data_IF_390966235177
#
_entry.id   IF_390966235177
#
_cell.length_a   1.000
_cell.length_b   1.000
_cell.length_c   1.000
_cell.angle_alpha   90.00
_cell.angle_beta   90.00
_cell.angle_gamma   90.00
#
_symmetry.space_group_name_H-M   'P 1'
#
loop_
_entity.id
_entity.type
_entity.pdbx_description
1 polymer ?
#
# COMPACT_ATOMS: atom_id res chain seq x y z
N UNK A 1 -12.90 -42.98 41.45
CA UNK A 1 -14.14 -41.81 41.84
C UNK A 1 -13.44 -40.40 41.60
N UNK A 2 -13.46 -39.98 39.82
CA UNK A 2 -13.22 -38.77 40.04
C UNK A 2 -14.05 -37.90 40.02
N UNK A 3 -14.49 -36.99 41.17
CA UNK A 3 -15.13 -35.73 41.37
C UNK A 3 -14.79 -34.64 40.66
N UNK A 4 -15.96 -33.93 39.72
CA UNK A 4 -16.10 -33.35 39.27
C UNK A 4 -16.30 -32.09 40.06
N UNK A 5 -15.64 -31.24 40.25
CA UNK A 5 -16.51 -30.30 40.94
C UNK A 5 -17.18 -29.08 40.55
N UNK A 6 -18.55 -28.78 41.43
CA UNK A 6 -19.43 -28.52 40.66
C UNK A 6 -19.37 -26.84 39.90
N UNK A 7 -18.87 -26.72 39.06
CA UNK A 7 -18.48 -25.40 38.39
C UNK A 7 -20.49 -25.07 37.70
N UNK A 8 -21.20 -24.33 38.52
CA UNK A 8 -22.07 -23.71 38.07
C UNK A 8 -23.07 -22.73 38.88
N UNK A 9 -22.16 -21.88 39.01
CA UNK A 9 -22.37 -20.09 39.69
C UNK A 9 -23.79 -20.50 38.45
N UNK A 10 -24.87 -19.97 38.63
CA UNK A 10 -25.93 -19.37 37.62
C UNK A 10 -25.58 -18.03 37.84
N UNK A 11 -25.38 -17.48 36.44
CA UNK A 11 -25.17 -15.97 36.31
C UNK A 11 -26.09 -15.35 36.84
N UNK A 12 -25.84 -14.01 37.65
CA UNK A 12 -26.97 -13.18 38.33
C UNK A 12 -26.97 -12.74 36.95
N UNK A 13 -28.80 -11.75 37.45
CA UNK A 13 -29.44 -10.83 36.02
C UNK A 13 -28.64 -10.25 36.02
N UNK A 14 -27.52 -9.72 36.58
CA UNK A 14 -26.94 -8.49 36.37
C UNK A 14 -25.79 -9.13 35.40
N UNK A 15 -25.09 -10.12 35.43
CA UNK A 15 -24.07 -10.59 34.37
C UNK A 15 -24.67 -11.09 33.27
N UNK A 16 -26.00 -11.88 33.10
CA UNK A 16 -26.84 -11.83 32.22
C UNK A 16 -26.95 -10.28 31.25
N UNK A 17 -27.40 -9.40 31.71
CA UNK A 17 -27.58 -8.23 31.21
C UNK A 17 -26.72 -7.46 30.91
N UNK A 18 -25.28 -7.35 31.65
CA UNK A 18 -23.99 -7.13 31.03
C UNK A 18 -23.39 -7.90 29.55
N UNK A 19 -23.39 -9.37 29.48
CA UNK A 19 -23.62 -9.74 28.57
C UNK A 19 -24.20 -9.88 27.51
N UNK A 20 -25.10 -9.88 27.82
CA UNK A 20 -26.18 -9.32 26.37
C UNK A 20 -25.82 -8.28 25.95
N UNK A 21 -25.43 -6.93 26.84
CA UNK A 21 -25.34 -5.68 26.50
C UNK A 21 -23.71 -5.49 25.40
N UNK A 22 -22.94 -6.01 26.13
CA UNK A 22 -21.57 -6.46 25.49
C UNK A 22 -21.93 -6.75 23.98
N UNK A 23 -22.88 -8.31 24.06
CA UNK A 23 -23.12 -8.42 22.58
C UNK A 23 -23.77 -7.82 21.42
N UNK A 24 -24.76 -7.10 22.19
CA UNK A 24 -25.21 -6.03 21.20
C UNK A 24 -24.72 -4.77 20.79
N UNK A 25 -23.68 -4.22 21.93
CA UNK A 25 -22.75 -3.22 21.05
C UNK A 25 -21.56 -3.32 20.26
N UNK A 26 -21.28 -4.93 20.28
CA UNK A 26 -19.94 -5.83 19.70
C UNK A 26 -21.38 -5.29 18.16
N UNK A 27 -22.05 -6.28 18.01
CA UNK A 27 -22.91 -6.59 16.73
C UNK A 27 -23.02 -4.87 16.26
N UNK A 28 -23.57 -4.06 16.84
CA UNK A 28 -23.18 -2.55 16.50
C UNK A 28 -22.60 -1.98 15.92
N UNK A 29 -21.21 -2.02 16.32
CA UNK A 29 -19.76 -1.84 15.74
C UNK A 29 -19.56 -2.77 14.71
N UNK A 30 -19.72 -4.17 14.81
CA UNK A 30 -19.88 -5.10 13.62
C UNK A 30 -20.78 -4.33 11.73
N UNK A 31 -21.86 -3.75 12.61
CA UNK A 31 -22.73 -3.54 11.59
C UNK A 31 -22.57 -2.14 11.07
N UNK A 32 -21.93 -0.97 11.64
CA UNK A 32 -21.11 -0.04 11.32
C UNK A 32 -20.17 -0.08 10.74
N UNK A 33 -19.19 -1.04 10.95
CA UNK A 33 -18.48 -1.80 9.85
C UNK A 33 -18.40 -2.14 9.01
N UNK A 34 -19.14 -3.26 8.35
CA UNK A 34 -19.31 -3.86 7.35
C UNK A 34 -20.22 -2.94 6.05
N UNK A 35 -21.10 -1.70 6.73
CA UNK A 35 -21.58 -0.88 5.54
C UNK A 35 -20.77 0.22 5.67
N UNK A 36 -19.26 0.62 6.38
CA UNK A 36 -18.07 1.38 6.35
C UNK A 36 -17.56 0.38 4.93
N UNK A 37 -17.23 -1.22 4.84
CA UNK A 37 -16.41 -1.61 4.22
C UNK A 37 -17.73 -1.89 3.04
N UNK A 38 -18.63 -2.30 2.87
CA UNK A 38 -19.30 -2.03 1.92
C UNK A 38 -19.36 -1.07 0.63
N UNK A 39 -19.74 0.24 1.53
CA UNK A 39 -19.97 1.12 0.80
C UNK A 39 -19.01 2.16 0.47
N UNK A 40 -17.70 2.21 1.35
CA UNK A 40 -16.04 3.12 1.04
C UNK A 40 -15.05 2.41 0.83
N UNK A 41 -15.45 1.31 1.21
CA UNK A 41 -13.88 0.18 0.33
C UNK A 41 -14.38 -0.92 -0.56
N UNK A 42 -15.37 -1.35 -1.03
CA UNK A 42 -15.92 -2.80 -1.43
C UNK A 42 -16.68 -2.36 -2.63
N UNK A 43 -17.53 -1.34 -2.57
CA UNK A 43 -18.63 -0.88 -3.71
C UNK A 43 -18.18 -0.94 -5.12
N UNK A 44 -17.17 -1.22 -5.18
CA UNK A 44 -16.54 -0.96 -6.83
C UNK A 44 -16.33 -2.65 -7.10
N UNK A 45 -16.14 -3.93 -5.93
CA UNK A 45 -15.85 -5.16 -5.84
C UNK A 45 -16.75 -6.19 -6.70
N UNK A 46 -17.09 -6.79 -8.15
CA UNK A 46 -17.62 -7.32 -8.66
C UNK A 46 -18.85 -6.79 -9.42
N UNK A 47 -18.60 -5.39 -9.47
CA UNK A 47 -19.02 -4.14 -10.43
C UNK A 47 -18.42 -4.25 -11.60
N UNK A 48 -19.78 -4.36 -12.60
CA UNK A 48 -19.12 -4.76 -14.12
C UNK A 48 -18.96 -3.19 -14.53
N UNK A 49 -19.39 -2.00 -14.30
CA UNK A 49 -18.92 -0.90 -14.41
C UNK A 49 -17.99 0.07 -14.22
N UNK A 50 -17.44 -0.50 -13.42
CA UNK A 50 -15.94 -0.20 -12.35
C UNK A 50 -15.10 -1.03 -12.17
N UNK A 51 -13.97 -0.30 -13.23
CA UNK A 51 -12.86 -0.99 -13.34
C UNK A 51 -12.05 -1.05 -11.78
N UNK A 52 -11.10 -2.02 -11.62
CA UNK A 52 -10.48 -2.15 -10.14
C UNK A 52 -9.52 -1.28 -10.34
N UNK A 53 -9.31 -0.36 -10.99
CA UNK A 53 -8.44 0.89 -10.63
C UNK A 53 -8.77 1.88 -10.25
N UNK A 54 -10.29 1.97 -11.43
CA UNK A 54 -11.10 3.70 -11.22
C UNK A 54 -12.16 3.12 -9.77
N UNK A 55 -12.73 2.22 -9.55
CA UNK A 55 -12.82 1.66 -8.20
C UNK A 55 -11.82 1.80 -7.28
N UNK A 56 -10.81 1.46 -6.89
CA UNK A 56 -9.53 1.60 -6.28
C UNK A 56 -9.02 3.26 -5.76
N UNK A 57 -9.16 4.16 -6.72
CA UNK A 57 -8.76 5.46 -7.01
C UNK A 57 -10.30 6.62 -6.41
N UNK A 58 -11.25 5.92 -6.74
CA UNK A 58 -12.63 6.38 -6.54
C UNK A 58 -13.20 6.35 -4.73
N UNK A 59 -12.72 5.45 -4.09
CA UNK A 59 -12.50 5.22 -2.44
C UNK A 59 -11.85 5.83 -2.06
N UNK A 60 -10.79 7.12 -2.85
CA UNK A 60 -10.07 7.98 -1.95
C UNK A 60 -10.67 9.26 -2.80
N UNK A 61 -11.57 9.11 -3.11
CA UNK A 61 -11.93 10.75 -4.28
C UNK A 61 -11.44 10.86 -5.33
N UNK A 62 -10.56 9.89 -6.17
CA UNK A 62 -9.58 10.14 -6.88
C UNK A 62 -9.94 9.75 -8.20
N UNK A 63 -9.56 10.62 -9.08
CA UNK A 63 -10.00 9.67 -10.70
C UNK A 63 -8.56 9.06 -11.25
N UNK A 64 -8.64 8.75 -12.47
CA UNK A 64 -7.46 8.28 -13.12
C UNK A 64 -6.50 9.44 -13.49
N UNK A 65 -7.61 10.84 -13.69
CA UNK A 65 -6.04 12.05 -13.55
C UNK A 65 -5.60 12.26 -12.60
N UNK A 66 -5.67 11.32 -11.29
CA UNK A 66 -5.12 12.08 -10.65
C UNK A 66 -3.60 10.58 -10.00
N UNK A 67 -3.57 9.47 -11.10
CA UNK A 67 -2.13 8.75 -11.46
C UNK A 67 -1.12 9.93 -11.25
N UNK A 68 -0.44 10.13 -10.38
CA UNK A 68 1.00 10.90 -11.11
C UNK A 68 1.94 10.60 -11.90
N UNK A 69 2.15 8.93 -11.15
CA UNK A 69 2.99 8.52 -11.20
C UNK A 69 3.31 6.92 -12.01
N UNK A 70 4.12 6.30 -13.08
CA UNK A 70 4.09 4.95 -12.91
C UNK A 70 5.51 4.49 -12.97
N UNK A 71 5.75 3.43 -12.01
CA UNK A 71 7.03 2.65 -12.34
C UNK A 71 6.59 1.58 -13.08
N UNK A 72 7.78 1.61 -14.04
CA UNK A 72 7.29 0.73 -15.03
C UNK A 72 8.20 -0.75 -14.44
N UNK A 73 7.84 -1.63 -15.27
CA UNK A 73 8.88 -2.73 -14.99
C UNK A 73 9.71 -2.46 -15.66
N UNK A 74 10.27 -2.24 -17.58
CA UNK A 74 10.98 -1.36 -18.11
C UNK A 74 12.82 -2.26 -17.98
N UNK A 75 12.39 -3.34 -18.53
CA UNK A 75 13.34 -4.11 -17.92
C UNK A 75 14.45 -4.36 -19.44
N UNK A 76 14.59 -3.00 -19.95
CA UNK A 76 15.04 -2.74 -20.99
C UNK A 76 15.31 -3.75 -22.53
N UNK A 77 14.43 -4.46 -22.62
CA UNK A 77 13.88 -5.60 -23.65
C UNK A 77 12.64 -5.06 -24.42
N UNK A 78 12.95 -5.43 -25.77
CA UNK A 78 12.04 -4.93 -26.77
C UNK A 78 10.87 -4.61 -26.54
N UNK A 79 10.39 -6.05 -26.34
CA UNK A 79 9.21 -6.82 -26.04
C UNK A 79 8.38 -6.61 -24.96
N UNK A 80 9.05 -6.50 -23.74
CA UNK A 80 8.62 -5.73 -22.48
C UNK A 80 8.10 -4.56 -22.75
N UNK A 81 9.44 -3.72 -23.06
CA UNK A 81 9.04 -2.24 -23.58
C UNK A 81 8.20 -1.73 -24.04
N UNK A 82 7.69 -2.29 -25.19
CA UNK A 82 6.49 -1.90 -25.93
C UNK A 82 5.26 -2.79 -25.58
N UNK A 83 4.84 -3.65 -24.79
CA UNK A 83 4.11 -4.58 -24.91
C UNK A 83 3.64 -3.32 -22.89
N UNK A 84 4.71 -3.09 -22.14
CA UNK A 84 3.90 -2.63 -20.53
C UNK A 84 3.60 -0.70 -20.93
N UNK A 85 4.16 -0.44 -21.93
CA UNK A 85 3.75 1.20 -22.47
C UNK A 85 2.20 1.07 -23.03
N UNK A 86 1.84 -0.08 -23.99
CA UNK A 86 0.99 -0.36 -24.52
C UNK A 86 -0.35 -0.17 -23.73
N UNK A 87 -0.15 -1.48 -22.55
CA UNK A 87 -0.86 -1.63 -21.66
C UNK A 87 -1.36 -0.68 -20.97
N UNK A 88 -0.07 0.18 -20.00
CA UNK A 88 -0.66 1.36 -19.15
C UNK A 88 -1.27 2.45 -20.28
N UNK A 89 -1.16 2.58 -21.24
CA UNK A 89 -1.68 3.71 -22.50
C UNK A 89 -2.79 3.39 -22.58
N UNK A 90 -3.66 1.72 -23.05
CA UNK A 90 -4.67 1.73 -23.27
C UNK A 90 -5.65 1.72 -22.01
N UNK A 91 -4.78 1.28 -20.83
CA UNK A 91 -6.09 1.26 -19.83
C UNK A 91 -6.04 3.03 -19.29
N UNK A 92 -4.97 3.84 -19.65
CA UNK A 92 -5.51 5.27 -19.27
C UNK A 92 -6.22 6.15 -20.42
N UNK A 93 -6.42 5.64 -21.15
CA UNK A 93 -7.35 5.92 -22.56
C UNK A 93 -8.89 5.35 -22.01
N UNK A 94 -9.16 4.23 -21.75
CA UNK A 94 -10.13 3.25 -21.43
C UNK A 94 -10.67 3.94 -20.79
N UNK A 95 -10.03 4.12 -19.41
CA UNK A 95 -10.37 5.32 -18.20
C UNK A 95 -10.74 6.65 -18.20
N UNK A 96 -10.25 6.88 -19.43
CA UNK A 96 -10.77 8.74 -19.52
C UNK A 96 -9.79 9.29 -18.96
N UNK A 97 -8.59 8.85 -19.33
CA UNK A 97 -7.63 10.41 -19.17
C UNK A 97 -7.37 11.18 -19.42
N UNK A 98 -7.48 12.57 -19.32
CA UNK A 98 -7.31 13.97 -20.02
C UNK A 98 -6.42 13.64 -20.95
N UNK A 99 -7.01 14.35 -22.12
CA UNK A 99 -5.86 14.24 -23.25
C UNK A 99 -4.62 15.61 -22.97
N UNK A 100 -3.45 15.41 -23.03
CA UNK A 100 -2.31 16.42 -22.63
C UNK A 100 -2.06 15.74 -20.90
N UNK A 101 -2.47 15.37 -20.31
CA UNK A 101 -2.60 15.09 -18.49
C UNK A 101 -1.41 13.75 -18.97
N UNK A 102 -0.29 13.81 -19.34
CA UNK A 102 0.84 12.89 -19.61
C UNK A 102 0.90 12.24 -18.01
N UNK A 103 1.62 10.88 -17.86
CA UNK A 103 1.80 9.82 -16.99
C UNK A 103 3.50 9.70 -16.99
N UNK A 104 4.37 10.70 -16.14
CA UNK A 104 5.55 10.65 -15.96
C UNK A 104 5.37 8.83 -15.49
N UNK A 105 6.83 8.39 -16.78
CA UNK A 105 6.82 6.58 -16.53
C UNK A 105 8.65 6.71 -15.77
N UNK A 106 8.52 6.27 -14.63
CA UNK A 106 10.12 6.37 -14.36
C UNK A 106 10.76 4.17 -14.38
N UNK A 107 11.64 4.13 -14.75
CA UNK A 107 12.32 3.24 -15.53
C UNK A 107 13.83 2.72 -14.29
N UNK A 108 12.93 2.35 -12.99
CA UNK A 108 14.58 2.31 -12.06
C UNK A 108 15.54 1.31 -12.19
N UNK A 109 15.27 0.04 -12.83
CA UNK A 109 16.59 -0.59 -13.40
C UNK A 109 17.66 -0.28 -14.09
N UNK A 110 17.36 1.08 -14.69
CA UNK A 110 18.75 1.53 -15.41
C UNK A 110 19.71 1.83 -14.65
N UNK A 111 19.38 2.11 -13.00
CA UNK A 111 20.17 2.37 -12.28
C UNK A 111 20.57 1.10 -11.50
N UNK A 112 19.62 -0.36 -10.64
CA UNK A 112 19.77 -0.99 -10.24
C UNK A 112 20.00 -2.11 -10.77
N UNK A 113 19.29 -2.32 -12.29
CA UNK A 113 19.76 -3.64 -13.18
C UNK A 113 18.21 -4.34 -12.41
N UNK A 114 18.45 -5.66 -13.09
CA UNK A 114 17.23 -6.32 -12.48
C UNK A 114 17.33 -7.78 -11.32
N UNK A 115 16.78 -6.93 -10.32
CA UNK A 115 16.94 -8.18 -9.23
C UNK A 115 15.66 -8.67 -9.32
N UNK A 116 15.62 -9.94 -10.47
CA UNK A 116 14.90 -11.23 -10.76
C UNK A 116 13.34 -10.87 -9.58
N UNK A 117 12.84 -12.03 -9.04
CA UNK A 117 11.77 -11.50 -7.96
C UNK A 117 11.86 -10.14 -7.23
N UNK A 118 12.61 -9.53 -6.95
CA UNK A 118 12.82 -8.35 -5.87
C UNK A 118 12.35 -7.45 -6.66
N UNK A 119 12.52 -7.33 -7.90
CA UNK A 119 12.57 -6.09 -8.84
C UNK A 119 11.35 -5.25 -8.31
N UNK A 120 10.21 -5.99 -7.96
CA UNK A 120 8.76 -5.02 -7.44
C UNK A 120 8.94 -4.48 -6.14
N UNK A 121 9.91 -4.31 -5.36
CA UNK A 121 9.79 -4.09 -4.12
C UNK A 121 10.69 -3.25 -3.97
N UNK A 122 12.11 -3.45 -5.21
CA UNK A 122 12.43 -1.71 -5.10
C UNK A 122 11.66 -0.82 -6.03
N UNK A 123 10.99 -0.92 -7.08
CA UNK A 123 9.84 -0.27 -7.58
C UNK A 123 8.70 0.35 -6.68
N UNK A 124 8.50 -0.49 -5.70
CA UNK A 124 7.40 -0.07 -4.78
C UNK A 124 8.39 0.83 -3.71
N UNK A 125 9.31 0.93 -3.60
CA UNK A 125 10.03 1.63 -2.47
C UNK A 125 10.42 2.59 -3.10
N UNK A 126 10.72 2.80 -4.45
CA UNK A 126 10.36 3.86 -5.17
C UNK A 126 9.45 4.70 -5.27
N UNK A 127 8.14 3.85 -5.45
CA UNK A 127 7.27 4.89 -5.11
C UNK A 127 6.25 5.32 -4.46
N UNK A 128 7.10 4.85 -3.11
CA UNK A 128 6.74 5.23 -1.85
C UNK A 128 8.04 6.57 -1.52
N UNK A 129 9.21 6.68 -1.41
CA UNK A 129 9.70 7.48 -1.69
C UNK A 129 9.54 8.80 -2.60
N UNK A 130 8.95 8.74 -3.75
CA UNK A 130 8.37 9.52 -4.34
C UNK A 130 7.53 10.12 -4.21
N UNK A 131 6.09 9.85 -3.13
CA UNK A 131 5.20 10.30 -2.85
C UNK A 131 5.34 10.93 -1.33
N UNK A 132 6.50 10.88 -0.83
CA UNK A 132 7.42 11.15 0.22
C UNK A 132 7.72 12.73 -0.03
N UNK A 133 8.55 12.32 -0.98
CA UNK A 133 9.07 13.68 -1.46
C UNK A 133 8.99 14.38 -2.60
N UNK A 134 7.57 14.01 -3.32
CA UNK A 134 7.22 14.75 -4.44
C UNK A 134 8.30 14.86 -6.02
N UNK A 135 9.53 14.24 -5.84
CA UNK A 135 10.89 14.23 -6.73
C UNK A 135 10.34 12.93 -7.52
N UNK A 136 10.55 13.57 -8.96
CA UNK A 136 10.74 11.96 -10.04
C UNK A 136 11.83 11.56 -10.47
N UNK A 137 12.35 10.23 -10.28
CA UNK A 137 13.56 10.72 -10.97
C UNK A 137 13.40 10.17 -12.32
N UNK A 138 14.40 10.34 -13.30
CA UNK A 138 14.48 10.46 -14.62
C UNK A 138 15.06 9.69 -14.66
N UNK A 139 15.77 8.52 -15.67
CA UNK A 139 15.78 7.98 -16.04
C UNK A 139 17.35 8.16 -17.02
N UNK A 140 18.73 8.35 -16.59
CA UNK A 140 20.04 9.08 -17.35
C UNK A 140 20.12 8.50 -18.26
N UNK A 141 19.69 6.90 -18.38
CA UNK A 141 20.26 5.96 -19.86
C UNK A 141 19.17 6.20 -20.63
N UNK A 142 18.37 6.85 -20.86
CA UNK A 142 17.03 7.36 -21.79
C UNK A 142 17.83 8.43 -22.72
N UNK A 143 18.85 7.47 -23.61
CA UNK A 143 19.73 8.13 -24.35
C UNK A 143 18.80 9.14 -25.51
N UNK A 144 17.93 8.22 -26.64
CA UNK A 144 16.94 8.39 -27.48
C UNK A 144 15.77 7.50 -27.09
N UNK A 145 14.66 7.92 -26.65
CA UNK A 145 13.68 7.11 -26.38
C UNK A 145 12.85 6.88 -27.77
N UNK A 146 12.90 5.43 -27.82
CA UNK A 146 12.07 4.33 -29.59
C UNK A 146 10.85 5.53 -29.84
N UNK A 147 11.34 5.26 -31.45
CA UNK A 147 10.13 5.93 -32.50
C UNK A 147 9.38 5.36 -32.24
N UNK A 148 9.14 3.68 -31.69
CA UNK A 148 7.88 3.33 -31.53
C UNK A 148 6.75 3.35 -30.73
N UNK A 149 7.61 4.06 -29.67
CA UNK A 149 6.50 4.79 -28.27
C UNK A 149 5.75 6.06 -28.44
N UNK A 150 6.33 6.80 -29.82
CA UNK A 150 5.56 7.77 -29.78
C UNK A 150 4.09 7.94 -30.50
N UNK A 151 3.25 7.02 -30.30
CA UNK A 151 2.14 6.64 -30.19
C UNK A 151 1.77 6.79 -28.58
N UNK A 152 2.34 6.61 -27.62
CA UNK A 152 1.98 6.64 -26.31
C UNK A 152 1.97 7.95 -25.92
N UNK A 153 0.93 8.91 -26.57
CA UNK A 153 0.69 10.57 -26.28
C UNK A 153 0.35 10.46 -24.64
N UNK A 154 0.18 9.50 -24.14
CA UNK A 154 -0.31 9.72 -22.29
C UNK A 154 0.79 9.51 -21.66
N UNK A 155 1.45 9.06 -21.92
CA UNK A 155 3.13 8.53 -21.11
C UNK A 155 4.28 9.74 -21.72
N UNK A 156 5.12 10.13 -20.58
CA UNK A 156 6.08 11.11 -20.28
C UNK A 156 7.36 9.86 -20.05
N UNK A 157 8.32 10.05 -20.83
CA UNK A 157 9.67 9.44 -20.20
C UNK A 157 10.72 10.68 -19.96
N UNK A 158 11.11 10.90 -18.49
CA UNK A 158 11.69 11.73 -17.76
C UNK A 158 13.23 11.12 -18.20
N UNK A 159 14.15 11.68 -18.88
CA UNK A 159 15.64 11.79 -18.29
C UNK A 159 15.90 12.08 -17.51
N UNK A 160 15.91 12.99 -17.17
CA UNK A 160 16.21 13.81 -15.84
C UNK A 160 15.02 14.03 -14.63
N UNK A 161 15.84 14.14 -13.39
CA UNK A 161 14.74 14.33 -12.15
C UNK A 161 14.33 15.61 -11.88
N UNK A 162 13.32 15.76 -11.94
CA UNK A 162 12.34 16.86 -10.92
C UNK A 162 12.01 17.08 -10.04
N UNK A 163 10.88 17.80 -9.27
CA UNK A 163 10.63 17.46 -8.32
C UNK A 163 8.55 18.05 -8.52
N UNK A 164 7.28 17.60 -8.67
CA UNK A 164 6.03 18.24 -8.34
C UNK A 164 5.76 18.91 -7.71
N UNK A 165 5.82 19.92 -7.22
CA UNK A 165 5.97 21.27 -6.29
C UNK A 165 4.57 20.88 -5.47
N UNK A 166 3.78 20.48 -5.75
CA UNK A 166 2.10 20.20 -5.47
C UNK A 166 2.08 18.40 -4.90
N UNK A 167 3.10 18.25 -4.79
CA UNK A 167 3.41 16.30 -4.34
C UNK A 167 2.74 15.44 -5.02
N UNK A 168 3.14 14.34 -5.17
CA UNK A 168 1.97 13.26 -5.93
C UNK A 168 0.54 12.67 -5.00
N UNK A 169 -0.33 12.47 -5.79
CA UNK A 169 -1.53 11.82 -4.86
C UNK A 169 -1.29 10.65 -5.20
N UNK A 170 -0.96 9.74 -6.18
CA UNK A 170 -1.29 8.19 -6.43
C UNK A 170 -0.07 7.83 -7.39
N UNK A 171 0.39 6.51 -7.28
CA UNK A 171 1.44 5.56 -8.43
C UNK A 171 0.36 4.39 -8.59
N UNK A 172 1.52 4.09 -10.03
CA UNK A 172 1.14 2.71 -10.36
C UNK A 172 2.80 2.13 -10.24
N UNK A 173 2.51 0.60 -9.83
CA UNK A 173 3.65 0.04 -10.08
C UNK A 173 3.21 -1.38 -10.93
N UNK A 174 4.06 -1.27 -12.43
CA UNK A 174 3.73 -2.86 -13.46
C UNK A 174 5.25 -3.35 -13.19
N UNK A 175 4.46 -5.10 -13.22
CA UNK A 175 5.74 -5.93 -13.37
C UNK A 175 5.24 -6.79 -13.87
N UNK A 176 6.04 -7.33 -14.72
CA UNK A 176 5.80 -8.74 -15.64
C UNK A 176 7.21 -9.71 -15.48
N UNK A 177 6.55 -10.99 -15.48
CA UNK A 177 7.38 -12.02 -15.74
C UNK A 177 7.18 -12.96 -16.34
N UNK A 178 8.03 -14.21 -16.22
CA UNK A 178 7.83 -15.42 -16.73
C UNK A 178 6.83 -16.44 -17.13
N UNK A 179 6.20 -17.19 -17.20
CA UNK A 179 4.93 -17.89 -17.47
C UNK A 179 3.51 -17.11 -16.98
N UNK A 180 3.54 -16.09 -18.29
CA UNK A 180 2.10 -15.18 -17.64
C UNK A 180 2.10 -14.17 -16.30
N UNK A 181 2.78 -13.83 -16.11
CA UNK A 181 2.64 -13.35 -14.40
C UNK A 181 2.92 -11.70 -14.75
N UNK A 182 2.02 -11.03 -15.05
CA UNK A 182 1.14 -10.03 -14.69
C UNK A 182 1.02 -9.52 -13.43
N UNK A 183 1.51 -8.34 -12.90
CA UNK A 183 0.52 -7.83 -11.87
C UNK A 183 0.99 -5.97 -11.76
N UNK A 184 0.05 -5.49 -11.29
CA UNK A 184 -0.10 -4.10 -11.14
C UNK A 184 -0.52 -3.74 -9.50
N UNK A 185 -0.12 -2.70 -9.44
CA UNK A 185 -0.32 -2.45 -7.77
C UNK A 185 -0.31 -0.48 -7.71
N UNK A 186 -1.50 -0.46 -7.22
CA UNK A 186 -1.77 1.65 -6.93
C UNK A 186 -1.32 1.82 -5.53
N UNK A 187 -0.60 2.74 -5.54
CA UNK A 187 -0.20 3.42 -4.20
C UNK A 187 -1.01 5.00 -4.16
N UNK A 188 -1.83 5.00 -2.71
CA UNK A 188 -1.98 6.44 -2.85
C UNK A 188 -2.03 7.20 -1.69
N UNK A 189 -1.71 8.35 -1.73
CA UNK A 189 -0.94 9.35 -0.65
C UNK A 189 -1.73 9.15 0.78
N UNK A 190 -0.43 9.29 2.24
CA UNK A 190 -0.93 9.15 3.01
C UNK A 190 -1.93 10.05 3.57
N UNK A 191 -1.55 11.06 3.04
CA UNK A 191 -3.00 12.13 3.54
C UNK A 191 -4.34 11.87 3.43
N UNK A 192 -4.39 10.97 1.99
CA UNK A 192 -6.09 10.93 1.98
C UNK A 192 -6.59 9.87 2.94
N UNK A 193 -5.26 9.20 3.61
CA UNK A 193 -6.13 7.90 4.60
C UNK A 193 -6.38 8.83 6.08
N UNK A 194 -5.54 10.07 6.14
CA UNK A 194 -5.46 10.95 7.66
C UNK A 194 -6.28 12.06 7.19
N UNK A 195 -7.43 12.08 6.36
CA UNK A 195 -8.45 12.88 5.92
C UNK A 195 -9.85 12.29 6.93
N UNK A 196 -9.57 11.16 6.76
CA UNK A 196 -10.51 10.54 7.32
C UNK A 196 -10.57 10.23 8.75
N UNK A 197 -9.92 10.92 9.59
CA UNK A 197 -9.84 11.03 10.80
C UNK A 197 -9.88 12.26 11.85
N UNK A 198 -10.72 12.15 12.87
CA UNK A 198 -10.40 14.02 13.45
C UNK A 198 -9.07 14.02 13.31
N UNK A 199 -9.69 15.41 14.01
CA UNK A 199 -8.16 16.30 14.56
C UNK A 199 -7.01 15.86 15.33
N UNK A 200 -8.42 15.76 16.70
CA UNK A 200 -7.99 15.06 17.81
C UNK A 200 -6.64 13.76 17.49
N UNK A 201 -7.96 12.61 16.76
CA UNK A 201 -7.06 11.29 16.65
C UNK A 201 -5.66 11.49 15.65
N UNK A 202 -6.24 12.65 14.52
CA UNK A 202 -4.73 12.67 14.00
C UNK A 202 -3.57 12.80 14.88
N UNK A 203 -3.39 14.08 15.49
CA UNK A 203 -2.78 14.45 16.68
C UNK A 203 -2.60 13.67 17.29
N UNK A 204 -3.55 12.37 17.83
CA UNK A 204 -2.90 11.40 18.76
C UNK A 204 -1.85 10.72 18.20
N UNK A 205 -2.18 10.31 16.87
CA UNK A 205 -1.38 9.22 16.46
C UNK A 205 0.27 9.92 15.88
N UNK A 206 0.19 11.43 15.43
CA UNK A 206 0.79 11.68 15.24
C UNK A 206 2.43 12.05 16.59
N UNK A 207 1.87 12.26 17.45
CA UNK A 207 2.31 12.21 19.08
C UNK A 207 2.97 11.15 19.10
N UNK A 208 2.66 9.78 18.77
CA UNK A 208 2.91 8.17 18.96
C UNK A 208 4.09 8.08 17.99
N UNK A 209 4.12 8.37 16.71
CA UNK A 209 4.88 8.26 15.55
C UNK A 209 5.82 8.81 15.89
N UNK A 210 5.66 10.52 16.41
CA UNK A 210 7.05 11.06 16.93
C UNK A 210 7.79 10.24 18.25
N UNK A 211 7.27 9.77 18.83
CA UNK A 211 8.21 9.00 20.36
C UNK A 211 8.82 7.46 19.40
N UNK A 212 8.21 6.99 18.22
CA UNK A 212 8.41 5.74 17.82
C UNK A 212 10.13 5.93 17.25
N UNK A 213 9.73 7.67 15.99
CA UNK A 213 10.79 7.85 15.51
C UNK A 213 12.12 7.98 16.24
N UNK A 214 11.83 8.79 17.36
CA UNK A 214 13.28 8.98 18.40
C UNK A 214 13.52 7.80 18.81
N UNK A 215 13.08 6.76 19.33
CA UNK A 215 13.45 5.71 19.55
C UNK A 215 14.06 4.92 18.91
N UNK A 216 13.26 4.67 17.64
CA UNK A 216 14.02 3.85 15.90
C UNK A 216 15.34 4.85 15.69
N UNK A 217 15.41 6.29 15.88
CA UNK A 217 17.06 6.67 15.25
C UNK A 217 17.64 6.26 16.28
N UNK A 218 17.07 6.56 17.79
CA UNK A 218 18.51 6.24 18.68
C UNK A 218 18.83 4.59 18.70
N UNK A 219 18.07 3.60 18.03
CA UNK A 219 18.49 2.32 17.91
C UNK A 219 19.64 2.07 16.48
N UNK A 220 18.52 2.77 15.59
CA UNK A 220 19.63 2.93 14.38
C UNK A 220 21.22 3.37 14.62
N UNK A 221 21.33 4.76 15.45
CA UNK A 221 22.01 5.21 15.62
C UNK A 221 23.18 3.98 16.65
N UNK A 222 22.56 3.35 17.70
CA UNK A 222 23.33 3.02 18.70
C UNK A 222 23.81 1.29 17.11
N UNK A 223 23.02 0.86 16.84
CA UNK A 223 23.38 -0.14 15.47
C UNK A 223 24.78 0.09 14.83
N UNK A 224 24.57 1.31 14.18
CA UNK A 224 25.61 1.81 13.23
C UNK A 224 27.31 2.33 13.91
N UNK A 225 26.79 2.36 15.05
CA UNK A 225 28.27 2.52 16.09
C UNK A 225 29.00 1.81 16.57
N UNK A 226 28.65 0.21 16.45
CA UNK A 226 29.43 -0.59 16.64
C UNK A 226 28.24 -1.93 17.44
N UNK A 227 27.01 -1.25 17.78
CA UNK A 227 25.90 -2.23 18.52
C UNK A 227 25.49 -3.38 17.25
N UNK A 228 24.15 -4.00 17.47
CA UNK A 228 23.67 -4.74 16.24
C UNK A 228 22.20 -4.29 15.59
N UNK A 229 22.18 -3.64 14.62
CA UNK A 229 20.75 -3.51 13.83
C UNK A 229 20.03 -4.82 13.66
N UNK A 230 20.09 -6.23 13.59
CA UNK A 230 19.88 -7.58 13.82
C UNK A 230 20.08 -7.91 15.11
N UNK A 231 19.12 -8.15 15.41
CA UNK A 231 18.68 -9.06 16.76
C UNK A 231 18.28 -10.25 16.55
N UNK A 232 19.22 -11.24 16.97
CA UNK A 232 18.49 -12.75 16.66
C UNK A 232 17.69 -12.65 18.38
N UNK A 233 16.74 -13.75 18.12
CA UNK A 233 15.80 -13.84 19.74
C UNK A 233 15.61 -15.17 19.63
N UNK A 234 16.21 -15.67 21.22
CA UNK A 234 16.53 -16.87 21.67
C UNK A 234 15.59 -17.46 22.22
N UNK A 235 14.59 -17.03 22.43
CA UNK A 235 12.82 -17.90 22.87
C UNK A 235 12.18 -16.87 22.69
N UNK A 236 10.40 -17.55 22.41
CA UNK A 236 9.65 -16.71 22.59
C UNK A 236 9.26 -16.14 23.09
N UNK A 237 7.93 -15.38 23.13
CA UNK A 237 7.38 -14.42 23.86
C UNK A 237 6.47 -15.47 25.23
N UNK A 238 6.19 -16.23 24.88
CA UNK A 238 5.30 -17.26 25.59
C UNK A 238 6.18 -18.03 26.21
N UNK A 239 5.99 -18.65 27.41
CA UNK A 239 6.04 -19.89 27.97
C UNK A 239 5.34 -21.25 27.41
N UNK A 240 6.17 -22.30 27.11
CA UNK A 240 5.57 -23.30 26.63
C UNK A 240 4.21 -24.03 27.22
N UNK A 241 3.96 -23.75 28.98
CA UNK A 241 3.03 -23.47 29.63
C UNK A 241 1.47 -23.20 29.57
N UNK A 242 2.06 -21.90 28.73
CA UNK A 242 1.02 -20.80 28.62
C UNK A 242 1.05 -20.63 26.83
N UNK A 243 1.63 -20.95 25.92
CA UNK A 243 1.02 -21.33 24.72
C UNK A 243 0.07 -21.73 24.42
N UNK A 244 -0.58 -22.50 24.71
CA UNK A 244 -1.48 -23.74 24.22
C UNK A 244 -2.73 -22.30 24.73
N UNK A 245 -2.53 -21.68 26.12
CA UNK A 245 -3.35 -20.99 26.32
C UNK A 245 -3.71 -19.68 25.65
N UNK A 246 -2.44 -19.30 25.60
CA UNK A 246 -2.15 -17.56 24.36
C UNK A 246 -2.84 -17.95 23.16
N UNK A 247 -2.67 -19.17 22.42
CA UNK A 247 -3.06 -19.83 20.96
C UNK A 247 -4.75 -19.69 20.92
N UNK A 248 -5.51 -19.97 22.15
CA UNK A 248 -6.72 -20.51 22.30
C UNK A 248 -7.52 -18.91 22.67
N UNK A 249 -6.64 -17.77 23.45
CA UNK A 249 -7.77 -17.20 24.03
C UNK A 249 -8.02 -15.95 23.02
N UNK A 250 -9.66 -16.51 22.40
CA UNK A 250 -9.62 -15.26 21.39
C UNK A 250 -10.22 -14.51 22.09
#
# INVERSE_FOLDING_TARGET
MITIPPHSTTPTEAEIVEHYRKQIEEDAQRSVKEAKGRYGNNFWRRETSISPLRGALAVWGLTIDDLDVASLHGTSTKKNDTNETAVIQSQLEWLGRTKGNVLPCVLQKSLLGHGKGAAGAFALNGCIQMLATGIIPGNRNADNIDAELRDRDLLFFPSRTYKNAAGLKAFSVTSFGFGQKGAQVVGVNPRYLFATLSEQEYETYRARVRGRERSATKALQEGIYGGSLVKVKEASVYEDKDLERSLLSR
#
